data_IF_118114696163
#
_entry.id   IF_118114696163
#
_cell.length_a   1.000
_cell.length_b   1.000
_cell.length_c   1.000
_cell.angle_alpha   90.00
_cell.angle_beta   90.00
_cell.angle_gamma   90.00
#
_symmetry.space_group_name_H-M   'P 1'
#
loop_
_entity.id
_entity.type
_entity.pdbx_description
1 polymer ?
#
# COMPACT_ATOMS: atom_id res chain seq x y z
N UNK A 1 -3.93 -9.64 6.46
CA UNK A 1 -4.92 -8.56 7.83
C UNK A 1 -3.72 -7.85 7.99
N UNK A 2 -4.44 -6.47 8.69
CA UNK A 2 -4.04 -5.17 9.25
C UNK A 2 -4.18 -5.35 11.01
N UNK A 3 -3.30 -5.39 11.62
CA UNK A 3 -2.75 -5.61 13.37
C UNK A 3 -2.63 -4.60 13.77
N UNK A 4 -2.33 -3.91 15.21
CA UNK A 4 -1.72 -2.80 15.87
C UNK A 4 -1.02 -3.62 16.29
N UNK A 5 0.42 -3.67 16.41
CA UNK A 5 1.15 -4.10 17.14
C UNK A 5 2.35 -3.21 18.04
N UNK A 6 2.47 -3.77 19.30
CA UNK A 6 3.68 -3.06 20.04
C UNK A 6 4.86 -3.92 20.37
N UNK A 7 5.60 -2.60 19.63
CA UNK A 7 6.93 -3.54 19.79
C UNK A 7 8.47 -2.12 20.37
N UNK A 8 9.40 -2.73 20.61
CA UNK A 8 10.69 -2.14 20.45
C UNK A 8 11.61 -1.81 19.70
N UNK A 9 12.43 -0.68 19.70
CA UNK A 9 13.18 -0.15 18.87
C UNK A 9 14.63 0.35 19.80
N UNK A 10 15.59 -0.01 19.45
CA UNK A 10 17.27 0.67 19.51
C UNK A 10 17.68 1.25 18.80
N UNK A 11 17.55 2.72 19.02
CA UNK A 11 18.41 4.05 18.42
C UNK A 11 20.06 4.51 18.92
N UNK A 12 20.92 4.46 18.46
CA UNK A 12 21.62 4.98 18.81
C UNK A 12 22.14 6.47 18.17
N UNK A 13 22.34 7.36 19.19
CA UNK A 13 22.33 8.97 19.24
C UNK A 13 23.96 9.70 19.14
N UNK A 14 24.14 10.36 18.02
CA UNK A 14 25.79 10.99 18.49
C UNK A 14 25.49 11.98 19.04
N UNK A 15 26.59 12.22 20.25
CA UNK A 15 26.11 13.76 20.96
C UNK A 15 25.89 14.65 20.12
N UNK A 16 26.45 14.97 19.21
CA UNK A 16 26.03 16.38 18.61
C UNK A 16 24.62 16.50 18.53
N UNK A 17 23.55 15.56 18.26
CA UNK A 17 21.76 15.68 18.63
C UNK A 17 21.63 15.85 20.03
N UNK A 18 22.78 15.86 20.95
CA UNK A 18 22.25 15.63 22.85
C UNK A 18 21.68 17.27 22.42
N UNK A 19 20.49 17.98 22.04
CA UNK A 19 20.25 19.13 22.01
C UNK A 19 18.51 19.22 23.14
N UNK A 20 17.92 20.27 23.23
CA UNK A 20 16.50 19.77 23.31
C UNK A 20 15.35 19.33 23.00
N UNK A 21 16.04 19.26 21.37
CA UNK A 21 14.92 18.50 20.32
C UNK A 21 15.24 16.71 20.26
N UNK A 22 16.23 16.21 21.28
CA UNK A 22 16.41 15.27 20.99
C UNK A 22 15.15 14.07 20.67
N UNK A 23 14.31 14.55 21.27
CA UNK A 23 13.14 13.68 21.17
C UNK A 23 12.31 13.25 19.99
N UNK A 24 12.44 15.22 19.13
CA UNK A 24 12.14 14.79 17.65
C UNK A 24 12.69 14.57 17.09
N UNK A 25 14.31 13.95 17.14
CA UNK A 25 15.42 13.48 16.57
C UNK A 25 14.99 12.18 16.52
N UNK A 26 15.18 11.63 17.51
CA UNK A 26 14.43 10.10 18.08
C UNK A 26 13.09 9.61 17.28
N UNK A 27 12.57 10.64 17.09
CA UNK A 27 11.15 10.10 16.38
C UNK A 27 11.26 9.92 14.79
N UNK A 28 12.17 11.03 14.42
CA UNK A 28 12.33 11.22 12.99
C UNK A 28 13.17 9.91 12.45
N UNK A 29 13.58 9.28 13.25
CA UNK A 29 15.16 8.12 12.94
C UNK A 29 13.94 7.15 13.12
N UNK A 30 13.08 7.13 14.32
CA UNK A 30 12.84 5.61 14.06
C UNK A 30 11.57 5.55 13.23
N UNK A 31 11.03 6.79 12.72
CA UNK A 31 10.13 6.23 11.59
C UNK A 31 11.07 6.00 10.25
N UNK A 32 12.07 6.49 10.09
CA UNK A 32 12.92 6.61 8.63
C UNK A 32 13.38 4.96 8.84
N UNK A 33 13.76 4.33 10.14
CA UNK A 33 14.03 2.71 9.93
C UNK A 33 13.20 2.19 9.94
N UNK A 34 11.98 2.34 10.57
CA UNK A 34 11.36 1.53 11.16
C UNK A 34 10.29 1.25 9.37
N UNK A 35 9.20 2.35 9.23
CA UNK A 35 8.28 2.42 8.18
C UNK A 35 8.51 2.00 7.06
N UNK A 36 7.97 1.10 6.50
CA UNK A 36 8.13 0.62 5.26
C UNK A 36 9.06 -0.98 5.38
N UNK A 37 9.43 -1.08 6.60
CA UNK A 37 10.49 -2.02 6.62
C UNK A 37 9.45 -3.56 6.70
N UNK A 38 10.24 -4.66 6.32
CA UNK A 38 9.46 -5.77 6.32
C UNK A 38 10.46 -6.80 7.55
N UNK A 39 9.61 -7.65 8.81
CA UNK A 39 10.75 -8.46 9.32
C UNK A 39 10.55 -9.85 8.93
N UNK A 40 10.02 -10.38 7.66
CA UNK A 40 9.80 -11.53 7.08
C UNK A 40 8.57 -12.13 7.46
N UNK A 41 8.03 -11.60 8.30
CA UNK A 41 6.68 -11.81 9.12
C UNK A 41 5.22 -11.05 8.58
N UNK A 42 5.82 -9.47 8.64
CA UNK A 42 4.87 -8.53 8.32
C UNK A 42 5.17 -7.59 7.84
N UNK A 43 4.81 -6.64 7.60
CA UNK A 43 5.10 -5.27 7.31
C UNK A 43 4.65 -4.25 7.98
N UNK A 44 5.68 -3.16 8.11
CA UNK A 44 5.47 -2.23 8.82
C UNK A 44 4.78 -0.93 8.01
N UNK A 45 3.70 -0.60 8.38
CA UNK A 45 2.95 0.25 7.45
C UNK A 45 3.05 1.70 7.88
N UNK A 46 3.11 1.99 8.86
CA UNK A 46 3.22 3.01 9.76
C UNK A 46 3.04 3.18 11.56
N UNK A 47 4.27 4.28 11.74
CA UNK A 47 4.00 4.18 13.44
C UNK A 47 3.22 5.03 13.59
N UNK A 48 2.04 4.67 14.89
CA UNK A 48 1.39 5.56 15.54
C UNK A 48 2.25 6.47 16.13
N UNK A 49 2.07 7.86 16.39
CA UNK A 49 2.54 8.49 17.14
C UNK A 49 2.04 8.18 18.59
N UNK A 50 3.40 7.88 19.02
CA UNK A 50 3.35 8.18 20.25
C UNK A 50 3.34 9.22 21.24
N UNK A 51 2.04 9.38 21.27
CA UNK A 51 1.66 10.93 22.21
C UNK A 51 2.43 11.05 23.89
N UNK A 52 4.04 11.33 23.82
CA UNK A 52 5.00 11.68 24.67
C UNK A 52 4.70 10.42 25.76
N UNK A 53 4.67 9.28 26.20
CA UNK A 53 4.97 8.74 27.24
C UNK A 53 5.97 6.88 27.07
N UNK A 54 6.40 6.93 25.95
CA UNK A 54 7.12 5.48 25.79
C UNK A 54 8.77 5.55 25.62
N UNK A 55 9.57 6.46 25.48
CA UNK A 55 10.77 6.95 25.79
C UNK A 55 11.76 6.32 26.81
N UNK A 56 12.61 5.50 26.54
CA UNK A 56 13.63 5.41 27.79
C UNK A 56 14.71 6.30 28.06
N UNK A 57 15.38 6.54 29.37
CA UNK A 57 16.21 7.15 29.49
C UNK A 57 17.70 6.39 28.68
N UNK A 58 18.59 7.30 27.96
CA UNK A 58 19.21 7.66 27.21
C UNK A 58 20.48 7.24 28.17
N UNK A 59 21.07 5.52 27.54
CA UNK A 59 22.34 4.96 28.16
C UNK A 59 23.44 5.38 27.40
N UNK A 60 24.57 6.15 28.12
CA UNK A 60 25.86 6.30 27.48
C UNK A 60 26.60 4.63 26.87
N UNK A 61 26.91 4.52 26.07
CA UNK A 61 27.85 3.19 25.76
C UNK A 61 28.85 3.03 26.34
N UNK A 62 29.72 2.42 27.44
CA UNK A 62 30.74 2.71 27.72
C UNK A 62 32.09 2.68 26.43
N UNK A 63 33.06 3.29 26.30
CA UNK A 63 34.18 3.37 25.87
C UNK A 63 33.79 3.92 24.03
N UNK A 64 31.90 4.18 24.17
CA UNK A 64 32.08 5.04 22.65
C UNK A 64 30.96 6.23 23.06
N UNK A 65 31.69 7.58 22.33
CA UNK A 65 30.54 8.51 22.83
C UNK A 65 29.08 8.86 22.45
N UNK A 66 28.26 7.85 21.87
CA UNK A 66 27.09 7.51 22.06
C UNK A 66 25.82 7.08 22.72
N UNK A 67 24.57 7.58 22.78
CA UNK A 67 23.32 7.46 24.11
C UNK A 67 23.02 6.11 22.85
N UNK A 68 22.27 5.21 23.77
CA UNK A 68 21.14 4.16 23.44
C UNK A 68 19.97 4.58 23.75
N UNK A 69 18.47 4.78 23.03
CA UNK A 69 17.71 5.28 23.78
C UNK A 69 16.62 3.78 23.01
N UNK A 70 15.98 3.06 23.97
CA UNK A 70 14.98 2.02 23.78
C UNK A 70 13.89 2.42 23.31
N UNK A 71 13.18 2.39 22.48
CA UNK A 71 11.68 3.52 22.12
C UNK A 71 10.49 1.94 22.23
N UNK A 72 9.69 2.22 22.84
CA UNK A 72 8.41 1.47 22.85
C UNK A 72 7.59 2.03 21.56
N UNK A 73 6.35 1.64 20.90
CA UNK A 73 6.06 2.02 19.95
C UNK A 73 4.87 0.79 19.28
N UNK A 74 3.89 1.65 19.18
CA UNK A 74 2.49 1.09 18.46
C UNK A 74 2.75 1.36 16.57
N UNK A 75 2.63 -0.01 16.31
CA UNK A 75 2.57 0.34 14.73
C UNK A 75 1.20 0.04 14.17
N UNK A 76 1.22 0.06 12.78
CA UNK A 76 -0.19 -0.53 12.11
C UNK A 76 1.17 -1.71 11.51
N UNK A 77 1.05 -2.78 11.36
CA UNK A 77 1.47 -3.94 11.03
C UNK A 77 0.46 -4.47 9.82
N UNK A 78 0.66 -5.17 8.88
CA UNK A 78 0.46 -5.63 7.87
C UNK A 78 0.75 -7.36 7.74
N UNK A 79 -0.06 -8.75 7.86
CA UNK A 79 0.62 -9.77 8.06
C UNK A 79 -0.46 -10.78 7.02
N UNK A 80 0.21 -11.12 6.08
CA UNK A 80 -0.48 -12.12 5.31
C UNK A 80 -0.65 -13.67 5.97
N UNK A 81 -1.78 -14.10 5.86
CA UNK A 81 -2.35 -15.25 6.27
C UNK A 81 -1.97 -16.60 4.90
N UNK A 82 -1.97 -17.69 5.62
CA UNK A 82 -2.12 -18.74 4.42
C UNK A 82 -4.05 -19.28 4.34
N UNK A 83 -4.53 -18.96 3.46
CA UNK A 83 -5.64 -19.32 3.20
C UNK A 83 -6.85 -17.41 3.32
N UNK A 84 -5.55 -16.80 3.17
CA UNK A 84 -6.62 -15.40 3.61
C UNK A 84 -6.79 -15.08 2.21
N UNK A 85 -8.36 -14.61 1.79
CA UNK A 85 -8.70 -13.72 0.93
C UNK A 85 -8.75 -12.49 0.51
N UNK A 86 -7.68 -11.88 -0.18
CA UNK A 86 -7.41 -10.58 -0.33
C UNK A 86 -7.63 -10.22 -2.22
N UNK A 87 -7.93 -8.69 -1.88
CA UNK A 87 -7.96 -7.75 -3.22
C UNK A 87 -6.44 -7.72 -3.84
N UNK A 88 -6.59 -7.99 -5.19
CA UNK A 88 -5.16 -8.08 -5.82
C UNK A 88 -5.32 -7.23 -6.87
N UNK A 89 -4.14 -6.21 -7.40
CA UNK A 89 -4.06 -5.70 -8.67
C UNK A 89 -3.29 -6.01 -9.50
N UNK A 90 -3.26 -6.77 -11.03
CA UNK A 90 -2.47 -6.87 -11.96
C UNK A 90 -1.37 -6.36 -12.63
N UNK A 91 -0.64 -6.95 -12.09
CA UNK A 91 1.15 -5.94 -12.55
C UNK A 91 1.40 -6.83 -13.94
N UNK A 92 1.53 -7.72 -14.29
CA UNK A 92 1.58 -8.15 -15.30
C UNK A 92 1.19 -9.74 -15.13
N UNK A 93 0.91 -10.51 -16.91
CA UNK A 93 0.50 -11.19 -16.58
C UNK A 93 1.70 -12.46 -18.74
N UNK A 94 1.53 -13.60 -17.85
CA UNK A 94 2.25 -14.53 -18.45
C UNK A 94 2.24 -15.47 -18.60
N UNK A 95 2.78 -16.11 -19.70
CA UNK A 95 2.32 -17.69 -19.84
C UNK A 95 2.37 -18.37 -18.87
N UNK A 96 2.79 -18.33 -18.15
CA UNK A 96 2.96 -19.51 -16.59
C UNK A 96 2.32 -19.42 -15.26
N UNK A 97 1.62 -17.84 -15.66
CA UNK A 97 0.89 -17.60 -14.22
C UNK A 97 0.52 -15.70 -14.27
N UNK A 98 -0.07 -15.30 -13.50
CA UNK A 98 -0.48 -14.04 -13.33
C UNK A 98 0.64 -13.43 -12.30
N UNK A 99 0.81 -11.96 -12.30
CA UNK A 99 1.46 -11.59 -11.18
C UNK A 99 0.41 -10.73 -10.62
N UNK A 100 0.22 -10.08 -9.56
CA UNK A 100 -0.55 -9.42 -8.78
C UNK A 100 -0.08 -8.98 -7.51
N UNK A 101 -0.17 -7.55 -7.35
CA UNK A 101 0.32 -6.99 -6.19
C UNK A 101 -0.99 -6.87 -4.84
N UNK A 102 -0.60 -7.33 -3.86
CA UNK A 102 -1.43 -7.40 -2.39
C UNK A 102 -1.06 -5.93 -1.79
N UNK A 103 -1.59 -4.69 -2.05
CA UNK A 103 -0.63 -4.08 -1.13
C UNK A 103 0.97 -4.04 -1.41
N UNK A 104 2.18 -4.43 -0.70
CA UNK A 104 3.13 -4.39 -0.83
C UNK A 104 3.94 -5.69 -0.82
N UNK A 105 2.59 -6.71 -1.20
CA UNK A 105 3.33 -8.03 -1.44
C UNK A 105 2.62 -8.64 -2.57
N UNK A 106 4.14 -8.45 -3.42
CA UNK A 106 3.84 -9.05 -4.66
C UNK A 106 3.01 -10.69 -4.72
N UNK A 107 2.19 -10.71 -5.54
CA UNK A 107 1.63 -12.50 -5.68
C UNK A 107 1.91 -12.87 -6.48
N UNK A 108 2.50 -14.19 -6.88
CA UNK A 108 2.30 -14.73 -7.89
C UNK A 108 1.08 -16.20 -8.24
N UNK A 109 0.21 -16.16 -9.48
CA UNK A 109 -0.93 -17.17 -9.26
C UNK A 109 -0.28 -17.99 -10.52
N UNK A 110 -0.25 -19.37 -10.15
CA UNK A 110 0.54 -20.13 -10.85
C UNK A 110 -0.88 -20.30 -12.20
N UNK A 111 -0.45 -20.71 -13.28
CA UNK A 111 -1.24 -21.20 -14.40
C UNK A 111 -2.21 -22.53 -13.97
N UNK A 112 -1.79 -23.24 -13.19
CA UNK A 112 -2.25 -24.70 -12.18
C UNK A 112 -3.39 -24.45 -11.14
N UNK A 113 -3.44 -22.92 -10.13
CA UNK A 113 -3.97 -22.39 -9.66
C UNK A 113 -5.18 -21.17 -10.05
N UNK A 114 -5.25 -21.45 -11.45
CA UNK A 114 -6.30 -20.72 -12.73
C UNK A 114 -7.37 -21.72 -12.87
N UNK A 115 -8.52 -21.65 -13.07
CA UNK A 115 -9.63 -22.65 -13.57
C UNK A 115 -9.09 -22.90 -15.17
N UNK A 116 -9.52 -23.76 -15.07
CA UNK A 116 -9.38 -24.23 -16.61
C UNK A 116 -10.04 -23.95 -18.02
N UNK A 117 -10.79 -23.35 -17.44
CA UNK A 117 -11.92 -22.20 -18.38
C UNK A 117 -11.00 -21.05 -19.08
N UNK A 118 -10.20 -20.71 -17.77
CA UNK A 118 -9.71 -19.43 -18.13
C UNK A 118 -8.27 -19.60 -19.01
N UNK A 119 -7.83 -19.62 -20.48
CA UNK A 119 -6.87 -19.88 -21.27
C UNK A 119 -6.08 -18.74 -21.42
N UNK A 120 -4.71 -18.44 -21.48
CA UNK A 120 -3.87 -17.64 -21.83
C UNK A 120 -4.08 -17.28 -23.35
N UNK A 121 -4.36 -16.08 -23.71
CA UNK A 121 -4.18 -15.72 -24.98
C UNK A 121 -2.82 -14.90 -25.66
N UNK A 122 -2.13 -15.46 -26.37
CA UNK A 122 -1.08 -15.03 -26.82
C UNK A 122 -1.05 -13.16 -27.90
N UNK A 123 -2.08 -13.52 -28.47
CA UNK A 123 -2.64 -12.58 -29.45
C UNK A 123 -2.78 -11.24 -29.00
N UNK A 124 -3.65 -11.11 -27.84
CA UNK A 124 -4.08 -10.11 -27.34
C UNK A 124 -2.82 -8.97 -27.05
N UNK A 125 -2.98 -8.18 -27.20
CA UNK A 125 -1.89 -6.84 -26.48
C UNK A 125 -2.79 -5.74 -25.87
N UNK A 126 -2.79 -5.99 -24.33
CA UNK A 126 -1.58 -6.64 -23.75
C UNK A 126 -2.13 -8.01 -23.77
N UNK A 127 -1.05 -9.04 -23.19
CA UNK A 127 -1.22 -10.66 -22.85
C UNK A 127 -2.81 -10.59 -21.57
N UNK A 128 -2.86 -11.27 -21.57
CA UNK A 128 -4.21 -11.52 -20.86
C UNK A 128 -4.80 -12.85 -21.09
N UNK A 129 -5.48 -13.43 -19.47
CA UNK A 129 -5.89 -14.40 -19.71
C UNK A 129 -7.54 -14.23 -19.44
N UNK A 130 -8.30 -15.08 -20.56
CA UNK A 130 -9.64 -15.05 -20.88
C UNK A 130 -10.80 -16.68 -21.11
N UNK A 131 -11.75 -16.36 -20.77
CA UNK A 131 -12.42 -17.46 -20.91
C UNK A 131 -13.35 -17.48 -22.68
N UNK A 132 -12.51 -16.27 -23.16
CA UNK A 132 -13.23 -15.56 -24.84
C UNK A 132 -15.35 -15.66 -24.29
N UNK A 133 -15.64 -15.09 -23.12
CA UNK A 133 -16.33 -14.53 -22.33
C UNK A 133 -16.72 -13.57 -21.47
N UNK A 134 -16.92 -13.37 -20.79
CA UNK A 134 -17.21 -12.13 -19.51
C UNK A 134 -15.90 -11.77 -19.42
N UNK A 135 -14.72 -12.81 -18.57
CA UNK A 135 -13.87 -12.73 -17.93
C UNK A 135 -12.28 -12.37 -18.65
N UNK A 136 -11.93 -11.46 -18.66
CA UNK A 136 -10.86 -10.71 -19.22
C UNK A 136 -9.80 -9.96 -18.19
N UNK A 137 -8.85 -11.19 -17.67
CA UNK A 137 -7.35 -10.79 -16.94
C UNK A 137 -6.61 -9.83 -17.54
N UNK A 138 -6.12 -8.81 -17.34
CA UNK A 138 -5.32 -8.01 -18.33
C UNK A 138 -4.69 -7.16 -16.80
N UNK A 139 -3.61 -7.12 -17.15
CA UNK A 139 -2.74 -5.67 -16.50
C UNK A 139 -3.90 -4.33 -16.28
N UNK A 140 -3.88 -4.20 -14.63
CA UNK A 140 -4.49 -3.45 -13.77
C UNK A 140 -6.26 -3.70 -13.57
N UNK A 141 -6.17 -4.98 -14.29
CA UNK A 141 -7.36 -5.83 -13.26
C UNK A 141 -7.65 -6.36 -11.98
N UNK A 142 -8.49 -5.86 -11.38
CA UNK A 142 -8.74 -6.44 -10.05
C UNK A 142 -9.19 -7.83 -10.06
N UNK A 143 -8.24 -8.72 -8.94
CA UNK A 143 -8.65 -9.80 -8.88
C UNK A 143 -8.44 -10.14 -7.58
N UNK A 144 -9.44 -11.06 -7.16
CA UNK A 144 -9.74 -11.95 -5.66
C UNK A 144 -8.76 -12.86 -5.62
N UNK A 145 -7.96 -13.18 -4.63
CA UNK A 145 -6.55 -14.37 -4.63
C UNK A 145 -7.35 -14.65 -3.24
N UNK A 146 -6.62 -16.05 -2.93
CA UNK A 146 -6.49 -16.13 -2.19
C UNK A 146 -5.17 -17.30 -1.85
N UNK A 147 -4.46 -16.29 -0.67
CA UNK A 147 -3.08 -16.61 -0.28
C UNK A 147 -2.97 -18.00 -0.05
N UNK A 148 -2.17 -18.87 -0.79
CA UNK A 148 -1.66 -20.05 -0.19
C UNK A 148 -0.59 -20.82 0.63
N UNK A 149 0.09 -19.48 0.27
CA UNK A 149 1.64 -19.56 1.32
C UNK A 149 2.44 -18.37 0.89
N UNK A 150 3.32 -18.45 1.98
CA UNK A 150 3.95 -16.88 1.63
C UNK A 150 4.85 -18.14 2.19
N UNK A 151 6.05 -17.02 1.11
CA UNK A 151 7.80 -17.01 1.35
C UNK A 151 8.30 -15.96 1.36
N UNK A 152 9.39 -15.80 2.99
CA UNK A 152 9.83 -14.54 3.07
C UNK A 152 11.26 -15.00 2.64
N UNK A 153 11.66 -13.64 1.64
CA UNK A 153 13.26 -13.55 1.25
C UNK A 153 13.75 -12.22 2.60
N UNK A 154 15.26 -11.71 1.87
CA UNK A 154 15.34 -10.77 2.63
C UNK A 154 14.96 -9.33 2.04
N UNK A 155 14.61 -8.79 3.39
CA UNK A 155 13.61 -6.93 3.18
C UNK A 155 12.66 -7.39 2.30
N UNK A 156 11.54 -8.64 1.63
CA UNK A 156 10.64 -8.78 0.99
C UNK A 156 9.73 -9.68 1.27
N UNK A 157 8.49 -10.25 1.38
CA UNK A 157 7.78 -11.26 0.63
C UNK A 157 6.99 -11.49 -0.31
N UNK A 158 7.24 -12.80 -0.72
CA UNK A 158 6.19 -13.11 -1.91
C UNK A 158 5.09 -14.07 -1.68
N UNK A 159 4.00 -14.26 -2.11
CA UNK A 159 3.35 -15.22 -2.14
C UNK A 159 2.49 -15.89 -3.16
N UNK A 160 2.30 -17.06 -3.20
CA UNK A 160 1.72 -17.45 -3.78
C UNK A 160 -0.10 -17.82 -3.56
N UNK A 161 -0.67 -17.27 -4.78
CA UNK A 161 -2.12 -17.56 -4.53
C UNK A 161 -2.90 -18.66 -5.47
N UNK A 162 -4.25 -18.64 -5.27
CA UNK A 162 -5.25 -19.39 -6.29
C UNK A 162 -6.33 -18.53 -6.73
N UNK A 163 -6.64 -18.44 -7.17
CA UNK A 163 -8.09 -18.24 -8.33
C UNK A 163 -9.21 -18.95 -8.73
N UNK A 164 -8.34 -20.46 -8.09
CA UNK A 164 -9.29 -21.72 -8.59
C UNK A 164 -10.89 -21.83 -7.77
N UNK A 165 -10.83 -21.41 -6.37
CA UNK A 165 -11.76 -21.40 -5.77
C UNK A 165 -12.67 -20.63 -6.39
N UNK A 166 -14.49 -21.13 -5.70
CA UNK A 166 -15.38 -20.35 -5.72
C UNK A 166 -15.55 -18.90 -5.47
N UNK A 167 -16.21 -17.95 -5.69
CA UNK A 167 -16.05 -16.59 -5.47
C UNK A 167 -14.54 -15.98 -5.41
N UNK A 168 -14.02 -16.71 -5.83
CA UNK A 168 -12.39 -15.93 -6.42
C UNK A 168 -12.41 -15.34 -7.99
N UNK A 169 -11.63 -14.87 -8.46
CA UNK A 169 -11.15 -14.28 -9.75
C UNK A 169 -11.42 -12.77 -9.87
N UNK A 170 -11.70 -12.30 -11.28
CA UNK A 170 -12.03 -11.15 -11.88
C UNK A 170 -13.03 -10.57 -10.61
N UNK A 171 -12.40 -9.07 -9.88
CA UNK A 171 -13.84 -8.52 -9.96
C UNK A 171 -14.25 -7.08 -10.56
N UNK A 172 -15.49 -6.88 -11.18
CA UNK A 172 -15.92 -5.61 -11.48
C UNK A 172 -16.23 -5.14 -10.87
N UNK A 173 -15.11 -4.24 -10.60
CA UNK A 173 -15.30 -3.17 -9.63
C UNK A 173 -16.40 -2.30 -10.68
N UNK A 174 -17.86 -2.24 -10.06
CA UNK A 174 -18.74 -1.07 -10.62
C UNK A 174 -18.23 0.29 -10.86
N UNK A 175 -17.20 0.42 -12.04
CA UNK A 175 -16.86 1.99 -12.16
C UNK A 175 -18.06 2.88 -11.94
N UNK A 176 -18.80 3.12 -10.95
CA UNK A 176 -19.48 4.46 -10.68
C UNK A 176 -17.90 5.67 -10.36
N UNK A 177 -18.60 6.31 -11.28
CA UNK A 177 -17.41 7.59 -11.25
C UNK A 177 -17.81 8.32 -10.07
N UNK A 178 -16.63 8.81 -9.84
CA UNK A 178 -16.24 9.63 -8.50
C UNK A 178 -16.99 10.64 -8.87
N UNK A 179 -17.52 11.07 -9.73
CA UNK A 179 -18.67 12.29 -10.10
C UNK A 179 -19.92 11.79 -9.35
N UNK A 180 -20.83 10.58 -10.11
CA UNK A 180 -21.83 9.89 -9.64
C UNK A 180 -22.17 9.74 -7.92
N UNK A 181 -20.65 9.00 -7.53
CA UNK A 181 -20.83 8.81 -5.80
C UNK A 181 -20.65 10.58 -5.47
N UNK A 182 -20.00 11.44 -5.79
CA UNK A 182 -20.68 12.89 -4.80
C UNK A 182 -21.84 13.42 -5.37
N UNK A 183 -22.56 13.08 -6.51
CA UNK A 183 -23.78 13.39 -6.43
C UNK A 183 -24.87 12.73 -5.74
N UNK A 184 -24.59 11.62 -5.66
CA UNK A 184 -25.18 10.73 -5.09
C UNK A 184 -25.21 10.99 -3.21
N UNK A 185 -24.17 11.51 -3.00
CA UNK A 185 -23.80 12.03 -1.38
C UNK A 185 -24.35 13.24 -1.29
N UNK A 186 -24.32 13.90 -1.95
CA UNK A 186 -24.50 15.17 -1.93
C UNK A 186 -26.33 15.37 -2.03
N UNK A 187 -26.58 14.19 -2.78
CA UNK A 187 -28.72 14.05 -2.82
C UNK A 187 -28.90 13.41 -1.82
N UNK A 188 -28.18 12.93 -1.10
CA UNK A 188 -28.60 11.93 0.18
C UNK A 188 -28.33 13.23 1.68
N UNK A 189 -27.15 14.28 1.17
CA UNK A 189 -27.87 15.39 2.29
C UNK A 189 -28.28 16.59 2.00
N UNK A 190 -29.21 16.64 0.97
CA UNK A 190 -30.48 17.13 0.56
C UNK A 190 -31.26 17.12 1.20
N UNK A 191 -31.57 15.38 1.12
CA UNK A 191 -32.54 15.12 1.41
C UNK A 191 -33.09 15.40 3.09
N UNK A 192 -31.88 15.41 3.88
CA UNK A 192 -31.67 15.01 5.68
C UNK A 192 -32.03 16.56 5.73
N UNK A 193 -31.80 17.58 5.28
CA UNK A 193 -31.52 18.89 5.19
C UNK A 193 -33.20 19.91 4.92
N UNK A 194 -34.17 19.20 4.75
CA UNK A 194 -35.57 19.63 4.52
C UNK A 194 -35.72 20.55 3.82
N UNK A 195 -35.44 21.11 2.71
CA UNK A 195 -35.46 21.80 1.54
C UNK A 195 -35.05 22.96 1.86
N UNK A 196 -33.89 23.56 2.71
CA UNK A 196 -33.17 24.80 2.21
C UNK A 196 -31.96 24.88 1.16
N UNK A 197 -32.42 26.18 0.38
CA UNK A 197 -31.87 25.81 -0.73
C UNK A 197 -30.04 26.92 -0.78
N UNK A 198 -29.10 26.44 -0.82
CA UNK A 198 -27.88 26.90 -0.77
C UNK A 198 -27.52 26.81 -1.80
N UNK A 199 -26.97 28.48 -2.38
CA UNK A 199 -26.82 28.86 -3.92
C UNK A 199 -25.26 28.22 -3.64
N UNK A 200 -25.12 27.14 -5.16
CA UNK A 200 -23.76 27.11 -5.29
C UNK A 200 -22.62 28.05 -5.82
N UNK A 201 -21.89 28.46 -4.85
CA UNK A 201 -20.67 29.45 -5.38
C UNK A 201 -19.75 28.73 -5.81
N UNK A 202 -19.97 28.90 -7.65
CA UNK A 202 -19.15 28.80 -8.54
C UNK A 202 -18.03 29.38 -8.64
N UNK A 203 -16.88 28.79 -7.28
CA UNK A 203 -15.66 29.24 -7.45
C UNK A 203 -14.83 28.51 -8.07
N UNK A 204 -14.78 28.14 -9.39
CA UNK A 204 -13.92 27.41 -10.75
C UNK A 204 -12.15 28.08 -9.43
N UNK A 205 -11.35 26.60 -9.42
CA UNK A 205 -10.27 26.82 -8.79
C UNK A 205 -9.43 27.38 -10.44
N UNK A 206 -8.63 28.44 -9.38
CA UNK A 206 -7.48 28.44 -10.59
C UNK A 206 -6.47 27.24 -11.31
N UNK A 207 -6.46 27.32 -12.76
CA UNK A 207 -5.70 27.04 -13.51
C UNK A 207 -4.33 26.69 -13.05
N UNK A 208 -3.63 25.01 -12.34
CA UNK A 208 -2.45 24.73 -12.17
C UNK A 208 -2.28 24.78 -13.32
N UNK A 209 -1.56 25.14 -14.42
CA UNK A 209 -0.51 25.10 -15.45
C UNK A 209 0.36 23.68 -15.54
N UNK A 210 0.17 23.13 -16.98
CA UNK A 210 1.11 22.21 -17.44
C UNK A 210 2.34 23.04 -17.62
N UNK A 211 3.42 22.98 -16.85
CA UNK A 211 4.74 22.93 -17.67
C UNK A 211 5.71 22.48 -16.20
N UNK A 212 6.07 21.22 -16.95
CA UNK A 212 7.29 20.31 -17.02
C UNK A 212 7.69 19.01 -17.91
N UNK A 213 7.29 19.69 -18.72
CA UNK A 213 8.32 18.64 -19.95
C UNK A 213 8.84 19.53 -20.96
N UNK A 214 9.99 20.21 -20.78
CA UNK A 214 10.42 20.57 -22.07
C UNK A 214 12.00 21.14 -22.20
N UNK A 215 13.05 20.35 -22.14
CA UNK A 215 14.12 20.55 -22.06
C UNK A 215 14.78 21.79 -22.38
N UNK A 216 16.05 22.83 -22.15
CA UNK A 216 17.13 23.59 -22.19
C UNK A 216 16.86 23.80 -24.01
N UNK A 217 17.39 25.58 -24.32
CA UNK A 217 18.19 25.79 -25.07
C UNK A 217 18.42 27.16 -24.76
N UNK A 218 19.07 27.95 -23.94
CA UNK A 218 19.09 29.51 -24.20
C UNK A 218 20.75 29.63 -23.41
N UNK A 219 21.24 29.95 -24.78
CA UNK A 219 23.01 30.32 -24.19
C UNK A 219 22.52 32.10 -25.31
N UNK A 220 22.36 33.06 -24.55
CA UNK A 220 22.50 33.92 -25.11
C UNK A 220 23.48 35.22 -25.17
N UNK A 221 24.15 36.05 -25.87
CA UNK A 221 24.89 36.81 -25.51
C UNK A 221 24.82 38.15 -25.01
#
# INVERSE_FOLDING_TARGET
MYFLHDMERTITLHPSFFGPRVKEYIRGRLMEDVEGTCTGQFYIICVMDTDTQDFSEGRVVPGSAVAEYTVHYRAVVWRPFKGETVDAIVSSVNREGIFADVGPLPTFVSKHMIPSDIKWDPNATPPQFTDNGDQVIEKGTHLRIKIMGTRSDVGSMFAIGSIKEDFLGMRTLAKRNIKDVEEEALRQILRLDGGTSYQLCEKRPPALNESWLSLDFKGFG
#
